data_IF_377157313973
#
_entry.id   IF_377157313973
#
_cell.length_a   1.000
_cell.length_b   1.000
_cell.length_c   1.000
_cell.angle_alpha   90.00
_cell.angle_beta   90.00
_cell.angle_gamma   90.00
#
_symmetry.space_group_name_H-M   'P 1'
#
loop_
_entity.id
_entity.type
_entity.pdbx_description
1 polymer ?
#
# COMPACT_ATOMS: atom_id res chain seq x y z
N UNK A 1 25.23 -68.40 17.51
CA UNK A 1 24.01 -67.99 16.40
C UNK A 1 23.20 -67.34 17.31
N UNK A 2 22.68 -66.27 16.70
CA UNK A 2 21.56 -65.61 17.55
C UNK A 2 21.81 -64.82 18.80
N UNK A 3 22.01 -63.48 18.27
CA UNK A 3 21.30 -62.05 18.15
C UNK A 3 20.19 -61.85 19.58
N UNK A 4 20.57 -60.24 20.15
CA UNK A 4 19.92 -59.53 20.30
C UNK A 4 19.83 -58.51 21.34
N UNK A 5 21.01 -57.77 21.34
CA UNK A 5 20.30 -56.23 22.80
C UNK A 5 19.36 -55.02 21.57
N UNK A 6 18.60 -54.64 21.99
CA UNK A 6 19.00 -52.88 22.59
C UNK A 6 18.41 -52.91 23.96
N UNK A 7 19.55 -52.00 24.48
CA UNK A 7 19.73 -50.81 25.04
C UNK A 7 18.39 -49.86 24.43
N UNK A 8 17.51 -49.21 25.41
CA UNK A 8 16.47 -48.39 25.92
C UNK A 8 16.87 -46.86 25.39
N UNK A 9 16.56 -46.40 24.37
CA UNK A 9 16.43 -44.72 23.72
C UNK A 9 15.68 -44.24 25.10
N UNK A 10 16.58 -43.76 25.56
CA UNK A 10 16.53 -42.56 26.64
C UNK A 10 16.16 -41.14 25.33
N UNK A 11 14.91 -41.10 25.19
CA UNK A 11 14.54 -39.30 24.36
C UNK A 11 14.47 -38.55 25.57
N UNK A 12 15.27 -37.45 25.71
CA UNK A 12 15.74 -36.34 25.97
C UNK A 12 14.56 -35.55 25.30
N UNK A 13 12.86 -35.53 25.74
CA UNK A 13 12.72 -34.60 24.96
C UNK A 13 13.08 -33.73 26.15
N UNK A 14 13.48 -32.53 25.82
CA UNK A 14 13.51 -30.97 26.43
C UNK A 14 12.49 -30.42 25.92
N UNK A 15 11.44 -30.28 27.15
CA UNK A 15 10.23 -29.45 27.14
C UNK A 15 10.33 -28.40 28.46
N UNK A 16 11.06 -27.38 27.50
CA UNK A 16 11.05 -25.96 27.63
C UNK A 16 9.90 -25.44 27.47
N UNK A 17 8.51 -25.35 28.57
CA UNK A 17 8.05 -24.50 28.61
C UNK A 17 7.83 -23.70 29.65
N UNK A 18 8.29 -22.33 29.54
CA UNK A 18 7.71 -21.06 30.72
C UNK A 18 8.10 -19.76 30.41
N UNK A 19 6.93 -19.65 29.63
CA UNK A 19 7.03 -17.75 29.42
C UNK A 19 5.83 -17.41 28.69
N UNK A 20 4.95 -17.65 29.54
CA UNK A 20 3.47 -17.36 28.64
C UNK A 20 3.79 -15.61 28.63
N UNK A 21 3.00 -14.86 27.81
CA UNK A 21 2.24 -13.60 26.89
C UNK A 21 3.72 -12.72 27.09
N UNK A 22 4.47 -12.95 26.28
CA UNK A 22 4.97 -11.83 25.11
C UNK A 22 4.98 -12.08 24.25
N UNK A 23 4.98 -13.64 23.13
CA UNK A 23 5.12 -13.71 22.23
C UNK A 23 4.24 -13.55 20.97
N UNK A 24 3.23 -12.64 21.31
CA UNK A 24 2.09 -12.46 20.50
C UNK A 24 2.79 -11.54 19.50
N UNK A 25 3.29 -10.16 19.55
CA UNK A 25 3.55 -9.19 18.92
C UNK A 25 5.52 -9.13 18.21
N UNK A 26 6.48 -9.89 19.24
CA UNK A 26 7.58 -9.51 18.82
C UNK A 26 7.80 -10.83 17.53
N UNK A 27 6.98 -11.54 17.50
CA UNK A 27 7.33 -12.90 16.44
C UNK A 27 6.93 -12.00 14.61
N UNK A 28 6.40 -11.06 14.80
CA UNK A 28 5.40 -9.86 13.99
C UNK A 28 6.00 -8.84 13.44
N UNK A 29 7.08 -8.29 14.79
CA UNK A 29 7.47 -7.66 14.26
C UNK A 29 8.85 -7.09 13.37
N UNK A 30 8.60 -6.33 12.26
CA UNK A 30 9.98 -6.07 11.07
C UNK A 30 11.84 -5.94 12.23
N UNK A 31 12.46 -6.61 12.25
CA UNK A 31 13.36 -6.34 12.38
C UNK A 31 14.44 -5.75 11.13
N UNK A 32 15.37 -5.32 11.37
CA UNK A 32 16.07 -4.74 9.76
C UNK A 32 16.80 -5.92 9.28
N UNK A 33 16.96 -6.75 8.19
CA UNK A 33 17.21 -7.77 7.74
C UNK A 33 18.21 -6.73 7.14
N UNK A 34 19.90 -7.63 7.08
CA UNK A 34 20.45 -7.53 6.61
C UNK A 34 20.34 -8.21 4.97
N UNK A 35 20.66 -7.75 4.14
CA UNK A 35 20.07 -9.04 2.66
C UNK A 35 21.20 -9.33 2.08
N UNK A 36 21.02 -10.53 2.81
CA UNK A 36 21.72 -11.99 2.89
C UNK A 36 21.13 -12.59 1.85
N UNK A 37 21.96 -13.11 0.83
CA UNK A 37 21.87 -13.81 -0.52
C UNK A 37 20.94 -15.13 -0.24
N UNK A 38 19.75 -14.92 -1.47
CA UNK A 38 19.17 -16.13 -0.92
C UNK A 38 19.93 -17.48 -0.90
N UNK A 39 19.70 -18.52 0.17
CA UNK A 39 20.12 -19.49 -0.29
C UNK A 39 19.55 -20.51 -1.09
N UNK A 40 20.40 -21.17 -2.02
CA UNK A 40 19.56 -21.20 -3.18
C UNK A 40 19.22 -23.05 -2.70
N UNK A 41 18.13 -23.07 -3.08
CA UNK A 41 17.05 -24.14 -2.42
C UNK A 41 16.13 -23.50 -1.07
N UNK A 42 16.15 -22.08 -1.07
CA UNK A 42 15.23 -21.80 -0.03
C UNK A 42 14.51 -20.92 -0.90
N UNK A 43 12.59 -21.54 -0.21
CA UNK A 43 11.52 -20.45 -0.87
C UNK A 43 11.90 -19.06 -0.31
N UNK A 44 12.14 -18.21 -1.21
CA UNK A 44 12.72 -16.79 -0.95
C UNK A 44 11.11 -16.12 -0.52
N UNK A 45 10.68 -16.11 0.74
CA UNK A 45 9.52 -15.39 1.19
C UNK A 45 9.74 -13.59 0.74
N UNK A 46 8.63 -13.84 0.19
CA UNK A 46 8.97 -11.88 -0.32
C UNK A 46 8.64 -11.29 1.06
N UNK A 47 9.01 -10.00 1.50
CA UNK A 47 9.06 -9.31 2.64
C UNK A 47 8.49 -8.35 2.55
N UNK A 48 7.03 -8.19 3.37
CA UNK A 48 6.25 -7.46 2.64
C UNK A 48 6.04 -6.59 4.28
N UNK A 49 6.33 -5.38 4.23
CA UNK A 49 6.57 -4.75 5.55
C UNK A 49 5.63 -3.50 6.16
N UNK A 50 4.62 -3.31 7.39
CA UNK A 50 3.63 -2.61 6.69
C UNK A 50 4.31 -1.73 8.15
N UNK A 51 4.03 -0.22 7.56
CA UNK A 51 4.77 1.15 8.64
C UNK A 51 3.39 1.25 9.29
N UNK A 52 3.03 2.22 10.46
CA UNK A 52 2.60 2.39 11.41
C UNK A 52 1.47 3.13 10.21
N UNK A 53 0.35 2.85 10.74
CA UNK A 53 -0.89 3.47 9.84
C UNK A 53 -1.46 5.00 10.26
N UNK A 54 -1.27 6.29 9.52
CA UNK A 54 -1.41 7.37 9.44
C UNK A 54 -3.57 7.20 9.69
N UNK A 55 -3.57 7.37 11.05
CA UNK A 55 -5.28 7.27 11.12
C UNK A 55 -5.33 8.31 12.30
N UNK A 56 -5.31 9.56 11.54
CA UNK A 56 -5.15 10.96 12.44
C UNK A 56 -7.10 11.24 12.07
N UNK A 57 -7.87 10.49 11.24
CA UNK A 57 -9.78 10.87 11.89
C UNK A 57 -9.95 10.45 12.92
N UNK A 58 -9.11 8.94 13.35
CA UNK A 58 -9.90 8.35 14.45
C UNK A 58 -9.02 8.03 16.03
N UNK A 59 -7.87 8.89 15.67
CA UNK A 59 -6.15 9.26 16.42
C UNK A 59 -7.17 9.50 17.94
N UNK A 60 -8.27 10.24 17.62
CA UNK A 60 -8.65 11.05 19.33
C UNK A 60 -9.55 9.87 20.02
N UNK A 61 -9.99 8.63 19.82
CA UNK A 61 -11.07 8.07 20.57
C UNK A 61 -10.15 6.52 19.89
N UNK A 62 -9.23 6.05 19.18
CA UNK A 62 -9.04 4.99 19.13
C UNK A 62 -7.16 5.38 19.04
N UNK A 63 -6.63 5.66 19.32
CA UNK A 63 -5.40 5.99 19.79
C UNK A 63 -4.16 4.70 19.05
N UNK A 64 -4.62 3.35 19.79
CA UNK A 64 -3.78 2.68 18.97
C UNK A 64 -4.06 1.86 17.99
N UNK A 65 -5.17 2.73 17.04
CA UNK A 65 -5.53 1.84 15.91
C UNK A 65 -3.95 1.95 14.78
N UNK A 66 -3.13 3.29 15.13
CA UNK A 66 -2.21 3.03 14.02
C UNK A 66 -1.39 1.54 13.76
N UNK A 67 -0.90 0.80 15.17
CA UNK A 67 -0.71 -0.28 15.40
C UNK A 67 -1.95 -1.74 14.86
N UNK A 68 -3.01 -1.38 15.67
CA UNK A 68 -4.20 -2.28 15.27
C UNK A 68 -4.44 -2.41 14.18
N UNK A 69 -4.45 -1.45 13.28
CA UNK A 69 -4.71 -1.78 11.76
C UNK A 69 -3.68 -2.35 11.09
N UNK A 70 -2.12 -1.85 11.65
CA UNK A 70 -0.89 -2.60 10.50
C UNK A 70 -0.93 -4.17 10.76
N UNK A 71 -1.24 -4.57 12.13
CA UNK A 71 -1.25 -6.20 12.42
C UNK A 71 -1.92 -6.21 12.06
N UNK A 72 -3.39 -6.21 11.89
CA UNK A 72 -4.67 -6.39 11.06
C UNK A 72 -4.23 -6.49 9.84
N UNK A 73 -3.69 -5.80 8.68
CA UNK A 73 -3.38 -6.09 7.46
C UNK A 73 -2.12 -6.88 7.17
N UNK A 74 -1.32 -7.13 8.05
CA UNK A 74 0.23 -7.72 8.17
C UNK A 74 -1.27 -8.96 8.56
N UNK A 75 -2.14 -9.57 9.42
CA UNK A 75 -2.55 -10.63 9.47
C UNK A 75 -3.34 -11.35 8.25
N UNK A 76 -3.95 -10.39 8.09
CA UNK A 76 -4.71 -10.49 6.20
C UNK A 76 -3.55 -11.06 5.29
N UNK A 77 -2.83 -10.61 4.70
CA UNK A 77 -1.98 -10.91 3.87
C UNK A 77 -1.09 -12.20 3.94
N UNK A 78 -0.59 -12.36 5.38
CA UNK A 78 -0.47 -13.12 5.60
C UNK A 78 -1.11 -15.10 5.52
N UNK A 79 -2.54 -14.49 5.60
CA UNK A 79 -3.55 -15.81 5.66
C UNK A 79 -3.77 -15.79 4.13
N UNK A 80 -3.60 -14.95 3.45
CA UNK A 80 -4.47 -14.84 2.23
C UNK A 80 -3.39 -15.19 1.02
N UNK A 81 -2.15 -14.54 0.96
CA UNK A 81 -1.05 -14.81 -0.06
C UNK A 81 -0.10 -15.12 0.50
N UNK A 82 -0.07 -16.91 0.25
CA UNK A 82 0.98 -17.83 0.30
C UNK A 82 2.48 -17.40 0.07
N UNK A 83 3.00 -16.86 -0.80
CA UNK A 83 4.45 -16.48 -1.38
C UNK A 83 4.88 -15.52 -0.74
N UNK A 84 4.39 -14.63 0.23
CA UNK A 84 4.71 -13.86 0.81
C UNK A 84 4.72 -13.99 2.29
N UNK A 85 5.41 -12.76 3.04
CA UNK A 85 5.07 -12.87 4.35
C UNK A 85 5.35 -11.61 4.96
N UNK A 86 4.47 -11.04 6.17
CA UNK A 86 4.19 -9.85 6.48
C UNK A 86 4.43 -9.85 7.66
N UNK A 87 5.10 -8.26 8.02
CA UNK A 87 5.53 -7.79 9.35
C UNK A 87 4.70 -6.36 9.52
N UNK A 88 5.02 -6.27 10.81
CA UNK A 88 4.62 -4.61 11.01
C UNK A 88 6.18 -4.05 11.95
N UNK A 89 6.77 -2.60 10.89
CA UNK A 89 7.84 -1.98 11.05
C UNK A 89 7.24 -0.93 12.57
N UNK A 90 7.21 -1.39 13.65
CA UNK A 90 6.42 -0.19 14.18
C UNK A 90 7.85 0.84 14.61
N UNK A 91 8.89 0.38 13.78
CA UNK A 91 10.11 1.54 14.21
C UNK A 91 10.33 2.29 13.31
N UNK A 92 9.46 1.88 11.84
CA UNK A 92 9.28 2.24 10.63
C UNK A 92 9.21 3.74 10.59
N UNK A 93 9.28 4.78 10.28
CA UNK A 93 8.62 6.17 9.82
C UNK A 93 6.57 6.08 10.28
N UNK A 94 6.23 6.59 10.71
CA UNK A 94 4.46 6.87 10.21
C UNK A 94 4.37 6.86 8.81
N UNK A 95 2.96 6.30 8.56
CA UNK A 95 2.88 6.62 7.05
C UNK A 95 2.53 7.72 6.49
N UNK A 96 2.66 8.93 7.49
CA UNK A 96 2.13 9.91 6.68
C UNK A 96 3.73 11.24 7.05
N UNK A 97 4.80 10.43 7.02
CA UNK A 97 5.96 11.12 6.76
C UNK A 97 6.55 11.72 6.08
N UNK A 98 6.72 12.31 5.27
CA UNK A 98 7.56 13.25 4.26
C UNK A 98 8.82 12.10 3.85
N UNK A 99 9.76 11.55 4.84
CA UNK A 99 10.45 11.00 4.69
C UNK A 99 10.11 9.89 3.24
N UNK A 100 9.13 9.30 3.64
CA UNK A 100 8.91 8.31 2.17
C UNK A 100 8.81 8.74 0.94
N UNK A 101 8.93 10.09 0.79
CA UNK A 101 9.37 10.95 -0.26
C UNK A 101 10.62 10.94 -0.92
N UNK A 102 11.59 10.85 0.72
CA UNK A 102 12.82 11.00 0.10
C UNK A 102 13.64 9.95 -0.44
N UNK A 103 13.08 9.15 -0.48
CA UNK A 103 13.78 7.55 -1.39
C UNK A 103 13.84 6.07 -0.06
N UNK A 104 14.49 5.59 -0.23
CA UNK A 104 14.76 3.74 0.41
C UNK A 104 14.92 4.33 1.85
N UNK A 105 14.00 3.97 2.82
CA UNK A 105 14.33 3.95 3.67
C UNK A 105 15.66 2.76 4.91
N UNK A 106 16.59 3.06 5.56
CA UNK A 106 16.99 2.13 6.23
C UNK A 106 16.81 0.78 7.18
N UNK A 107 15.57 1.57 7.78
CA UNK A 107 15.06 0.66 8.83
C UNK A 107 13.99 -0.37 8.05
N UNK A 108 13.79 -0.34 6.81
CA UNK A 108 13.25 -1.21 5.97
C UNK A 108 14.14 -2.03 5.10
N UNK A 109 15.44 -2.00 5.04
CA UNK A 109 16.25 -2.56 3.97
C UNK A 109 15.78 -4.26 4.77
N UNK A 110 15.99 -4.88 3.40
CA UNK A 110 15.90 -6.55 3.35
C UNK A 110 14.23 -7.00 2.94
N UNK A 111 13.16 -5.32 3.23
CA UNK A 111 11.68 -5.67 2.79
C UNK A 111 12.04 -5.79 0.94
N UNK A 112 10.98 -6.82 0.54
CA UNK A 112 10.52 -6.36 -0.83
C UNK A 112 9.54 -5.41 -1.16
N UNK A 113 8.70 -5.39 0.34
CA UNK A 113 7.86 -4.33 -0.21
C UNK A 113 7.02 -3.59 1.42
N UNK A 114 7.66 -2.04 1.02
CA UNK A 114 7.26 -1.19 2.04
C UNK A 114 5.76 -0.81 2.19
N UNK A 115 5.05 -1.05 2.76
CA UNK A 115 3.66 -0.47 3.19
C UNK A 115 3.05 0.68 3.72
N UNK A 116 2.77 1.93 3.23
CA UNK A 116 2.30 2.91 4.16
C UNK A 116 0.90 2.82 3.70
N UNK A 117 0.07 3.43 4.64
CA UNK A 117 -1.38 3.36 4.84
C UNK A 117 -1.78 5.10 5.69
N UNK A 118 -2.33 5.55 5.13
CA UNK A 118 -3.45 6.61 5.69
C UNK A 118 -4.77 6.87 5.84
N UNK A 119 -5.77 6.62 6.23
CA UNK A 119 -7.00 7.21 6.78
C UNK A 119 -7.22 8.70 6.06
N UNK A 120 -7.32 9.01 5.14
CA UNK A 120 -7.88 10.19 4.21
C UNK A 120 -8.41 11.32 4.96
N UNK A 121 -10.25 10.66 5.03
CA UNK A 121 -11.39 11.29 5.72
C UNK A 121 -11.97 10.06 6.31
N UNK A 122 -13.02 10.82 6.75
CA UNK A 122 -14.48 10.18 7.43
C UNK A 122 -15.54 11.03 8.41
N UNK A 123 -16.70 10.87 7.96
CA UNK A 123 -17.83 11.37 7.80
C UNK A 123 -18.75 10.72 7.89
N UNK A 124 -20.24 10.97 8.45
CA UNK A 124 -21.16 10.89 8.31
C UNK A 124 -22.18 11.22 7.30
N UNK A 125 -22.82 10.03 6.47
CA UNK A 125 -23.33 10.26 5.47
C UNK A 125 -24.89 10.21 5.53
N UNK A 126 -25.28 10.16 6.63
CA UNK A 126 -26.74 9.65 6.93
C UNK A 126 -27.67 10.89 6.73
N UNK A 127 -28.72 10.99 5.84
CA UNK A 127 -30.16 11.99 5.90
C UNK A 127 -30.80 12.32 6.68
N UNK A 128 -31.11 13.59 7.39
CA UNK A 128 -32.07 13.77 8.31
C UNK A 128 -32.93 13.12 8.70
N UNK A 129 -33.64 12.14 7.30
CA UNK A 129 -34.32 11.27 7.96
C UNK A 129 -33.94 9.68 9.02
N UNK A 130 -32.50 9.39 7.84
CA UNK A 130 -32.02 8.55 8.46
C UNK A 130 -31.09 8.70 9.62
N UNK A 131 -30.81 9.84 10.35
CA UNK A 131 -30.25 10.29 11.22
C UNK A 131 -31.07 9.90 12.57
N UNK A 132 -32.06 9.71 12.43
CA UNK A 132 -32.95 9.62 13.58
C UNK A 132 -33.64 8.20 13.63
N UNK A 133 -33.02 7.35 12.90
CA UNK A 133 -33.47 5.57 12.93
C UNK A 133 -32.45 4.75 14.08
N UNK A 134 -31.03 5.65 14.80
CA UNK A 134 -30.16 4.98 15.46
C UNK A 134 -29.20 3.85 14.03
N UNK A 135 -30.02 4.13 13.16
CA UNK A 135 -28.14 3.53 12.02
C UNK A 135 -27.33 4.58 12.56
N UNK A 136 -26.07 4.10 12.24
CA UNK A 136 -25.00 5.12 11.36
C UNK A 136 -24.90 4.97 10.18
N UNK A 137 -24.51 5.17 9.58
CA UNK A 137 -24.06 5.60 7.70
C UNK A 137 -22.54 6.27 7.83
N UNK A 138 -21.25 5.57 7.59
CA UNK A 138 -20.03 6.35 7.43
C UNK A 138 -19.49 5.95 6.84
N UNK A 139 -18.73 7.02 5.65
CA UNK A 139 -18.01 6.80 4.92
C UNK A 139 -16.44 7.25 5.16
N UNK A 140 -15.34 6.56 4.93
CA UNK A 140 -13.88 6.77 4.98
C UNK A 140 -13.08 6.47 3.91
N UNK A 141 -12.41 7.31 3.69
CA UNK A 141 -11.26 6.93 2.75
C UNK A 141 -9.97 6.74 2.64
N UNK A 142 -9.01 5.61 2.55
CA UNK A 142 -8.10 5.19 2.67
C UNK A 142 -6.77 5.17 1.70
N UNK A 143 -5.64 5.70 1.80
CA UNK A 143 -4.98 5.52 0.94
C UNK A 143 -3.67 4.18 1.02
N UNK A 144 -3.31 3.71 0.16
CA UNK A 144 -2.59 3.10 0.95
C UNK A 144 -1.26 2.57 -0.89
N UNK A 145 0.00 3.02 -0.39
CA UNK A 145 1.84 2.71 -1.04
C UNK A 145 2.22 1.86 -1.01
N UNK A 146 3.06 1.32 -1.84
CA UNK A 146 3.96 0.22 -1.47
C UNK A 146 4.94 1.00 -2.35
N UNK A 147 6.30 1.02 -1.73
CA UNK A 147 7.29 0.95 -1.89
C UNK A 147 8.26 0.12 -1.97
N UNK A 148 9.60 -0.02 -3.13
CA UNK A 148 10.74 -1.43 -3.04
C UNK A 148 11.57 -0.57 -2.18
N UNK A 149 12.58 -1.55 -2.28
CA UNK A 149 13.63 -1.73 -1.14
C UNK A 149 14.55 -0.37 -1.88
N UNK A 150 14.65 0.31 -3.04
CA UNK A 150 14.91 1.23 -3.66
C UNK A 150 14.27 2.68 -3.55
N UNK A 151 13.31 2.22 -2.41
CA UNK A 151 12.36 3.44 -2.28
C UNK A 151 11.31 4.17 -3.30
N UNK A 152 11.55 3.34 -4.62
CA UNK A 152 10.43 3.65 -5.77
C UNK A 152 8.72 3.50 -5.04
N UNK A 153 8.34 4.19 -5.57
CA UNK A 153 6.74 3.58 -5.30
C UNK A 153 6.48 2.93 -6.72
N UNK A 154 5.80 1.73 -6.57
CA UNK A 154 5.65 0.51 -7.45
C UNK A 154 3.86 0.15 -7.08
N UNK A 155 3.09 1.07 -5.62
CA UNK A 155 1.98 0.32 -6.07
C UNK A 155 1.29 1.89 -5.36
N UNK A 156 0.25 2.22 -5.75
CA UNK A 156 -0.64 3.33 -4.85
C UNK A 156 -2.19 2.60 -5.06
N UNK A 157 -2.93 2.48 -4.06
CA UNK A 157 -4.48 2.50 -4.30
C UNK A 157 -5.38 3.68 -3.20
N UNK A 158 -6.48 4.26 -3.88
CA UNK A 158 -6.84 5.04 -3.08
C UNK A 158 -8.17 4.03 -2.64
N UNK A 159 -9.23 4.01 -1.94
CA UNK A 159 -10.73 3.10 -1.95
C UNK A 159 -10.92 3.79 -0.75
N UNK A 160 -12.28 4.26 -0.98
CA UNK A 160 -13.61 4.56 0.35
C UNK A 160 -14.08 2.86 0.42
N UNK A 161 -14.61 3.41 1.68
CA UNK A 161 -15.10 1.97 2.32
C UNK A 161 -16.17 2.59 3.61
N UNK A 162 -17.29 1.93 4.15
CA UNK A 162 -18.43 2.56 4.90
C UNK A 162 -18.67 1.45 5.75
N UNK A 163 -19.78 2.33 6.80
CA UNK A 163 -20.02 1.17 7.78
C UNK A 163 -21.59 1.63 7.93
N UNK A 164 -22.64 0.71 7.79
CA UNK A 164 -24.05 0.66 7.95
C UNK A 164 -24.47 -0.16 8.91
N UNK A 165 -24.89 -0.17 9.76
CA UNK A 165 -25.41 -0.43 11.20
C UNK A 165 -25.84 0.53 12.35
N UNK A 166 -26.22 -0.71 13.11
CA UNK A 166 -27.19 0.05 15.11
C UNK A 166 -26.09 0.27 15.52
N UNK A 167 -26.04 1.45 16.61
CA UNK A 167 -25.08 2.19 17.25
C UNK A 167 -25.53 1.69 18.13
N UNK A 168 -24.79 0.50 19.31
CA UNK A 168 -24.72 0.03 20.19
C UNK A 168 -24.43 0.31 21.50
N UNK A 169 -24.55 1.54 22.82
CA UNK A 169 -23.99 2.32 23.32
C UNK A 169 -23.25 1.03 24.35
N UNK A 170 -23.62 -0.42 24.53
CA UNK A 170 -23.12 -1.57 25.15
C UNK A 170 -21.96 -2.05 24.61
N UNK A 171 -21.56 -1.59 23.53
CA UNK A 171 -19.98 -2.08 23.51
C UNK A 171 -18.94 -0.93 23.16
N UNK A 172 -18.29 -0.42 24.04
CA UNK A 172 -17.75 1.08 23.88
C UNK A 172 -16.19 1.00 24.10
N UNK A 173 -15.71 -0.52 22.71
CA UNK A 173 -13.88 -0.73 22.57
C UNK A 173 -13.88 -0.09 21.08
N UNK A 174 -12.50 0.99 21.99
CA UNK A 174 -12.39 1.55 20.44
C UNK A 174 -12.70 0.96 19.00
N UNK A 175 -12.48 -0.58 19.05
CA UNK A 175 -12.30 -0.83 17.83
C UNK A 175 -13.59 -1.57 17.41
N UNK A 176 -14.65 -1.77 18.05
CA UNK A 176 -16.52 -1.61 17.97
C UNK A 176 -16.84 -0.69 17.56
N UNK A 177 -16.29 0.88 17.90
CA UNK A 177 -16.86 1.95 17.52
C UNK A 177 -16.90 2.38 15.68
N UNK A 178 -17.97 2.51 15.43
CA UNK A 178 -18.37 2.13 13.84
C UNK A 178 -17.85 3.63 13.16
N UNK A 179 -16.77 4.05 13.41
CA UNK A 179 -15.92 4.95 13.12
C UNK A 179 -14.93 4.26 12.74
N UNK A 180 -14.21 3.35 13.83
CA UNK A 180 -13.17 2.61 13.08
C UNK A 180 -13.24 1.42 12.18
N UNK A 181 -14.81 0.72 12.52
CA UNK A 181 -15.20 -0.33 11.49
C UNK A 181 -15.47 0.19 10.05
N UNK A 182 -15.73 1.77 9.84
CA UNK A 182 -15.39 2.37 8.77
C UNK A 182 -14.30 2.54 8.08
N UNK A 183 -13.18 3.36 8.80
CA UNK A 183 -12.46 3.43 8.66
C UNK A 183 -11.40 2.23 7.97
N UNK A 184 -11.72 0.88 9.11
CA UNK A 184 -11.07 -0.37 8.36
C UNK A 184 -11.46 -1.23 7.35
N UNK A 185 -13.32 -0.40 6.84
CA UNK A 185 -13.30 -0.84 5.49
C UNK A 185 -12.82 -0.29 4.43
N UNK A 186 -12.60 0.91 4.48
CA UNK A 186 -11.60 1.73 3.59
C UNK A 186 -10.39 1.16 3.31
N UNK A 187 -9.24 0.51 4.47
CA UNK A 187 -8.10 -0.13 3.96
C UNK A 187 -8.17 -1.54 3.79
N UNK A 188 -9.71 -1.94 4.04
CA UNK A 188 -9.54 -3.66 3.36
C UNK A 188 -10.08 -3.88 1.70
N UNK A 189 -10.35 -2.31 1.32
CA UNK A 189 -10.72 -2.45 0.23
C UNK A 189 -9.29 -2.38 -0.57
N UNK A 190 -8.22 -1.51 -0.17
CA UNK A 190 -7.41 -1.38 -0.27
C UNK A 190 -5.72 -2.50 -0.60
N UNK A 191 -6.55 -3.29 0.37
CA UNK A 191 -5.65 -4.55 1.27
C UNK A 191 -6.21 -5.72 0.06
N UNK A 192 -7.35 -5.26 -0.81
CA UNK A 192 -7.84 -6.28 -1.61
C UNK A 192 -6.77 -6.17 -2.91
N UNK A 193 -7.00 -5.05 -3.19
CA UNK A 193 -5.99 -4.91 -4.74
C UNK A 193 -4.54 -5.27 -4.08
N UNK A 194 -4.09 -4.95 -2.71
CA UNK A 194 -2.36 -5.10 -2.81
C UNK A 194 -2.27 -6.41 -3.03
N UNK A 195 -2.90 -7.17 -2.65
CA UNK A 195 -3.13 -8.66 -2.61
C UNK A 195 -2.82 -9.64 -3.98
N UNK A 196 -4.11 -9.11 -4.80
CA UNK A 196 -4.30 -8.82 -6.01
C UNK A 196 -2.74 -8.46 -7.07
N UNK A 197 -2.46 -7.43 -6.64
CA UNK A 197 -1.04 -6.96 -6.91
C UNK A 197 0.30 -7.80 -6.62
N UNK A 198 0.23 -8.26 -5.60
CA UNK A 198 1.43 -9.26 -4.77
C UNK A 198 1.40 -10.83 -5.66
N UNK A 199 0.19 -11.21 -5.76
CA UNK A 199 -0.17 -12.44 -6.46
C UNK A 199 0.22 -12.19 -8.40
N UNK A 200 -0.04 -11.04 -8.72
CA UNK A 200 0.26 -10.78 -10.06
C UNK A 200 2.57 -11.11 -10.55
N UNK A 201 2.53 -10.29 -9.39
CA UNK A 201 3.73 -9.98 -9.27
C UNK A 201 4.57 -11.45 -8.82
N UNK A 202 4.02 -12.14 -8.39
CA UNK A 202 4.71 -13.75 -8.24
C UNK A 202 5.11 -14.01 -10.16
N UNK A 203 4.60 -13.90 -11.25
CA UNK A 203 4.20 -14.03 -12.28
C UNK A 203 6.03 -13.33 -13.44
N UNK A 204 6.46 -12.63 -12.67
CA UNK A 204 7.53 -11.72 -13.34
C UNK A 204 8.68 -12.33 -13.05
N UNK A 205 9.29 -12.84 -13.71
CA UNK A 205 11.15 -13.44 -13.56
C UNK A 205 11.57 -12.95 -12.32
N UNK A 206 12.17 -13.24 -11.54
CA UNK A 206 12.75 -12.88 -10.14
C UNK A 206 14.08 -11.89 -10.80
N UNK A 207 13.63 -11.01 -10.65
CA UNK A 207 14.46 -9.62 -10.68
C UNK A 207 14.61 -9.53 -9.36
N UNK A 208 15.25 -10.08 -8.43
CA UNK A 208 16.08 -9.85 -6.96
C UNK A 208 16.29 -8.51 -7.16
N UNK A 209 15.73 -7.76 -5.85
CA UNK A 209 16.04 -6.04 -6.15
C UNK A 209 17.52 -6.11 -4.96
N UNK A 210 18.56 -6.42 -5.67
CA UNK A 210 19.93 -6.52 -4.71
C UNK A 210 20.88 -6.59 -5.74
N UNK A 211 20.88 -6.63 -6.69
CA UNK A 211 22.11 -7.09 -7.87
C UNK A 211 22.31 -5.73 -7.95
N UNK A 212 23.16 -5.20 -7.43
CA UNK A 212 23.85 -3.54 -8.10
C UNK A 212 24.80 -3.97 -9.20
N UNK A 213 24.70 -4.04 -10.54
CA UNK A 213 26.15 -4.01 -11.40
C UNK A 213 26.61 -2.42 -10.99
N UNK A 214 27.71 -2.66 -10.29
CA UNK A 214 28.31 -1.20 -9.95
C UNK A 214 29.16 -0.53 -11.09
N UNK A 215 29.39 0.35 -11.00
CA UNK A 215 29.75 1.67 -12.16
C UNK A 215 30.83 0.85 -12.57
N UNK A 216 31.19 0.87 -14.40
CA UNK A 216 31.98 0.51 -14.68
C UNK A 216 32.01 0.98 -15.93
N UNK A 217 32.73 2.24 -16.44
CA UNK A 217 33.86 2.15 -17.62
C UNK A 217 33.06 2.58 -19.01
N UNK A 218 33.40 3.42 -19.74
CA UNK A 218 33.42 4.62 -21.01
C UNK A 218 34.06 2.92 -22.32
N UNK A 219 33.11 2.66 -23.12
CA UNK A 219 33.95 2.48 -24.65
C UNK A 219 32.92 1.85 -25.31
N UNK A 220 32.36 2.73 -26.40
CA UNK A 220 32.20 2.66 -27.92
C UNK A 220 31.77 0.98 -28.45
N UNK A 221 30.79 0.87 -29.11
CA UNK A 221 30.70 0.00 -30.14
C UNK A 221 29.34 -0.72 -30.33
N UNK A 222 28.35 -0.59 -31.23
CA UNK A 222 26.96 -1.51 -31.37
C UNK A 222 27.89 -2.58 -32.22
N UNK A 223 26.52 -3.56 -32.63
CA UNK A 223 25.37 -3.70 -32.61
C UNK A 223 24.86 -5.03 -31.70
N UNK A 224 23.50 -5.11 -31.27
CA UNK A 224 22.20 -5.94 -31.84
C UNK A 224 21.45 -6.16 -30.74
N UNK A 225 19.80 -4.99 -31.73
CA UNK A 225 18.91 -5.49 -31.13
C UNK A 225 18.47 -5.71 -29.42
N UNK A 226 18.43 -4.54 -28.61
CA UNK A 226 17.01 -4.59 -27.79
C UNK A 226 15.72 -3.41 -27.91
N UNK A 227 14.91 -3.92 -28.06
CA UNK A 227 13.60 -2.85 -28.12
C UNK A 227 13.27 -2.00 -27.18
N UNK A 228 14.16 -0.62 -27.07
CA UNK A 228 13.82 0.35 -26.26
C UNK A 228 12.25 0.91 -25.59
N UNK A 229 12.52 0.52 -24.34
CA UNK A 229 11.34 0.78 -23.62
C UNK A 229 11.28 2.82 -23.82
N UNK A 230 10.23 3.78 -24.55
CA UNK A 230 10.88 5.12 -24.43
C UNK A 230 11.04 5.72 -22.70
N UNK A 231 11.66 6.66 -23.10
CA UNK A 231 11.96 7.45 -21.91
C UNK A 231 10.23 7.69 -20.84
N UNK A 232 10.07 7.34 -19.76
CA UNK A 232 9.22 8.46 -19.26
C UNK A 232 9.00 9.84 -19.19
N UNK A 233 7.87 10.46 -19.42
CA UNK A 233 8.06 12.07 -19.55
C UNK A 233 7.05 12.64 -18.38
N UNK A 234 8.29 13.62 -17.93
CA UNK A 234 6.66 14.73 -16.83
C UNK A 234 6.43 15.52 -17.29
N UNK A 235 5.06 15.06 -17.35
CA UNK A 235 4.29 16.33 -17.66
C UNK A 235 3.39 16.87 -15.89
N UNK A 236 2.96 18.26 -15.89
CA UNK A 236 2.23 18.84 -15.51
C UNK A 236 1.18 19.47 -15.51
N UNK A 237 -0.14 18.85 -14.85
CA UNK A 237 -1.37 18.86 -15.16
C UNK A 237 -1.61 19.65 -14.13
N UNK A 238 -2.30 21.31 -14.69
CA UNK A 238 -3.25 22.38 -13.87
C UNK A 238 -4.49 22.52 -14.07
N UNK A 239 -5.67 22.56 -13.26
CA UNK A 239 -6.61 22.93 -14.29
C UNK A 239 -7.03 24.47 -13.42
N UNK A 240 -8.24 24.82 -14.33
CA UNK A 240 -9.03 26.13 -13.57
C UNK A 240 -10.98 25.83 -13.55
N UNK A 241 -11.11 25.45 -12.17
CA UNK A 241 -10.76 25.24 -10.97
C UNK A 241 -9.71 24.47 -10.75
N UNK A 242 -9.18 24.47 -9.93
CA UNK A 242 -7.92 23.74 -9.06
C UNK A 242 -9.12 22.40 -8.88
N UNK A 243 -8.29 20.97 -8.31
CA UNK A 243 -9.45 20.54 -7.09
C UNK A 243 -10.08 19.36 -8.31
N UNK A 244 -9.87 19.17 -9.47
CA UNK A 244 -10.12 18.20 -10.67
C UNK A 244 -9.61 17.32 -10.58
N UNK A 245 -10.22 15.71 -10.36
CA UNK A 245 -10.02 14.57 -10.72
C UNK A 245 -8.96 14.70 -11.91
N UNK A 246 -8.25 13.50 -12.07
CA UNK A 246 -6.65 13.63 -13.38
C UNK A 246 -7.25 12.37 -13.69
N UNK A 247 -7.68 11.49 -14.89
CA UNK A 247 -7.83 10.81 -15.15
C UNK A 247 -7.01 10.26 -16.42
N UNK A 248 -6.11 9.46 -16.96
CA UNK A 248 -5.31 9.26 -17.71
C UNK A 248 -5.48 7.47 -18.31
N UNK A 249 -6.18 7.52 -19.65
CA UNK A 249 -6.80 6.24 -20.17
C UNK A 249 -7.53 5.77 -19.34
N UNK A 250 -8.56 6.62 -18.40
CA UNK A 250 -9.73 5.90 -17.91
C UNK A 250 -8.96 5.82 -16.17
N UNK A 251 -8.20 6.09 -15.58
CA UNK A 251 -7.47 5.68 -14.79
C UNK A 251 -7.15 6.69 -13.84
N UNK A 252 -7.34 7.25 -12.42
CA UNK A 252 -7.42 8.25 -11.73
C UNK A 252 -6.14 8.14 -10.90
N UNK A 253 -5.00 9.12 -11.41
CA UNK A 253 -3.99 9.57 -11.18
C UNK A 253 -3.32 10.35 -10.29
N UNK A 254 -4.55 11.58 -9.63
CA UNK A 254 -4.60 12.25 -8.83
C UNK A 254 -5.52 13.68 -8.62
N UNK A 255 -5.50 14.64 -8.40
CA UNK A 255 -6.23 15.75 -8.27
C UNK A 255 -5.17 17.23 -8.88
N UNK A 256 -5.47 17.68 -9.57
CA UNK A 256 -4.77 18.90 -9.89
C UNK A 256 -4.78 19.98 -8.56
N UNK A 257 -3.63 20.63 -8.77
CA UNK A 257 -1.75 20.36 -9.56
C UNK A 257 -1.50 19.30 -9.45
N UNK A 258 -1.30 18.50 -10.22
CA UNK A 258 -0.39 17.06 -10.33
C UNK A 258 0.40 17.20 -10.99
N UNK A 259 1.77 16.46 -11.05
CA UNK A 259 2.79 16.09 -11.59
C UNK A 259 2.89 14.50 -12.03
N UNK A 260 2.68 13.97 -13.16
CA UNK A 260 2.91 12.95 -13.84
C UNK A 260 3.98 12.40 -14.32
N UNK A 261 4.41 11.34 -14.17
CA UNK A 261 5.46 10.54 -15.68
C UNK A 261 4.70 9.67 -16.55
N UNK A 262 4.02 10.55 -17.43
CA UNK A 262 3.84 9.73 -18.49
C UNK A 262 4.22 9.33 -19.36
N UNK A 263 3.95 7.97 -20.24
CA UNK A 263 5.06 7.30 -21.50
C UNK A 263 4.95 8.09 -22.62
N UNK A 264 5.30 8.59 -23.47
CA UNK A 264 5.62 9.10 -24.32
C UNK A 264 5.15 8.52 -25.78
N UNK A 265 3.35 7.89 -25.30
CA UNK A 265 2.88 7.29 -26.45
C UNK A 265 0.98 8.45 -26.17
N UNK A 266 0.40 8.21 -27.49
CA UNK A 266 -0.91 8.59 -27.19
C UNK A 266 -1.52 8.26 -26.05
N UNK A 267 -1.76 9.20 -25.47
CA UNK A 267 -2.81 8.72 -23.81
C UNK A 267 -3.99 10.39 -23.85
N UNK A 268 -5.40 9.53 -23.26
CA UNK A 268 -6.37 10.30 -23.02
C UNK A 268 -6.39 10.83 -21.42
N UNK A 269 -5.90 12.45 -21.38
CA UNK A 269 -6.26 12.49 -20.65
C UNK A 269 -7.49 13.11 -20.65
N UNK A 270 -8.56 12.75 -19.24
CA UNK A 270 -9.74 13.44 -18.51
C UNK A 270 -9.84 14.13 -17.24
N UNK A 271 -9.93 15.31 -17.04
CA UNK A 271 -10.53 16.11 -15.97
C UNK A 271 -11.59 16.10 -15.40
N UNK A 272 -12.24 15.81 -14.40
CA UNK A 272 -13.25 15.58 -13.65
C UNK A 272 -13.50 16.60 -12.41
N UNK A 273 -14.52 17.30 -12.05
CA UNK A 273 -14.70 18.00 -11.13
C UNK A 273 -16.38 17.90 -10.73
N UNK A 274 -16.99 17.82 -9.64
CA UNK A 274 -18.26 18.17 -9.44
C UNK A 274 -18.79 19.53 -9.74
N UNK A 275 -20.14 19.30 -10.54
CA UNK A 275 -20.43 20.74 -11.07
C UNK A 275 -20.01 20.97 -12.49
N UNK A 276 -18.66 20.23 -12.70
CA UNK A 276 -18.50 20.85 -14.22
C UNK A 276 -18.60 19.44 -15.07
N UNK A 277 -18.51 20.32 -16.61
CA UNK A 277 -18.22 18.92 -17.49
C UNK A 277 -17.11 18.72 -17.61
N UNK A 278 -17.11 17.09 -17.42
CA UNK A 278 -15.60 16.34 -17.93
C UNK A 278 -15.13 16.72 -19.57
N UNK A 279 -13.51 17.05 -18.99
CA UNK A 279 -12.61 17.86 -19.58
C UNK A 279 -12.19 16.59 -20.61
N UNK A 280 -12.00 16.31 -21.44
CA UNK A 280 -11.19 15.09 -22.03
C UNK A 280 -10.41 15.72 -23.35
N UNK A 281 -9.21 15.34 -23.83
CA UNK A 281 -8.28 15.26 -24.48
C UNK A 281 -7.30 14.40 -24.84
N UNK A 282 -6.78 13.83 -25.73
CA UNK A 282 -5.75 12.96 -26.19
C UNK A 282 -4.31 13.96 -26.58
N UNK A 283 -3.74 13.72 -25.90
CA UNK A 283 -2.38 14.07 -26.19
C UNK A 283 -1.02 13.44 -26.08
N UNK A 284 -0.19 13.49 -26.23
CA UNK A 284 1.42 12.56 -26.73
C UNK A 284 2.49 13.66 -25.53
N UNK A 285 2.70 12.89 -24.55
CA UNK A 285 4.01 13.65 -23.84
C UNK A 285 5.35 13.53 -24.39
N UNK A 286 5.53 14.93 -25.20
CA UNK A 286 6.85 15.19 -25.78
C UNK A 286 7.55 15.99 -24.88
N UNK A 287 8.54 15.55 -24.03
CA UNK A 287 9.27 16.46 -23.16
C UNK A 287 8.23 17.11 -21.81
N UNK A 288 8.85 18.27 -21.14
CA UNK A 288 8.04 19.08 -20.23
C UNK A 288 6.95 19.58 -21.03
N UNK A 289 6.17 18.94 -20.44
CA UNK A 289 4.58 19.60 -21.15
C UNK A 289 3.47 19.77 -20.18
N UNK A 290 3.20 21.18 -19.88
CA UNK A 290 2.09 21.98 -19.07
C UNK A 290 1.07 22.24 -19.61
N UNK A 291 0.22 21.69 -18.80
CA UNK A 291 -1.31 21.41 -19.45
C UNK A 291 -2.04 22.14 -18.39
N UNK A 292 -2.89 23.19 -18.88
CA UNK A 292 -3.61 23.98 -18.02
C UNK A 292 -5.15 24.27 -18.70
N UNK A 293 -6.04 23.50 -19.11
CA UNK A 293 -7.21 23.29 -19.19
C UNK A 293 -8.16 24.61 -18.77
N UNK A 294 -9.15 24.68 -18.77
CA UNK A 294 -10.30 25.73 -18.08
C UNK A 294 -12.00 24.45 -18.19
N UNK A 295 -11.86 24.47 -16.88
CA UNK A 295 -13.26 23.69 -17.22
C UNK A 295 -14.44 24.26 -17.15
N UNK A 296 -15.40 24.39 -18.00
CA UNK A 296 -16.98 24.62 -18.35
C UNK A 296 -17.95 23.95 -17.20
N UNK A 297 -18.54 25.16 -16.56
CA UNK A 297 -19.54 24.63 -15.52
C UNK A 297 -20.52 23.55 -16.25
N UNK A 298 -21.05 22.73 -15.67
CA UNK A 298 -21.78 21.90 -15.87
C UNK A 298 -23.18 23.05 -16.03
N UNK A 299 -24.19 23.58 -17.25
CA UNK A 299 -25.38 24.04 -17.18
C UNK A 299 -26.41 22.66 -16.01
N UNK A 300 -27.17 23.27 -15.05
CA UNK A 300 -27.50 22.72 -14.57
C UNK A 300 -29.29 22.64 -15.13
N UNK A 301 -29.93 21.35 -15.06
CA UNK A 301 -31.27 21.21 -15.32
C UNK A 301 -31.87 20.89 -14.00
#
# INVERSE_FOLDING_TARGET
MHVRLPLALLVLISLASTAGCAVGRDANRWEKRDAAAPVAGTTVQRPVVFAPVDVAPVAAFYPEAALDYAYAMRLDIDVRVREVKAWVGEGLPPSASEVWATGAQPTAAGAYLVVTTRVIDLHDVSTGLESKSGIAHLESTAEMRGYQADGKLVFLKKASGGFSGQTSPKLQTSDADPRSKAAWDAIRNCLATLRAYLERQQDLPDAIPGAVPAAGTVATAAPADVVGVPPAVLVQIDSEPSGADVLIDGNLMGTTPAQLHLPPKALTLRLERQGFQPWERQFTPTGELKLKPVLTASAGK
#
